data_IF_623276913001
#
_entry.id   IF_623276913001
#
_cell.length_a   1.000
_cell.length_b   1.000
_cell.length_c   1.000
_cell.angle_alpha   90.00
_cell.angle_beta   90.00
_cell.angle_gamma   90.00
#
_symmetry.space_group_name_H-M   'P 1'
#
loop_
_entity.id
_entity.type
_entity.pdbx_description
1 polymer ?
#
# COMPACT_ATOMS: atom_id res chain seq x y z
N UNK A 1 -9.79 -31.19 -13.96
CA UNK A 1 -10.58 -30.49 -13.63
C UNK A 1 -11.08 -31.33 -12.21
N UNK A 2 -10.43 -30.25 -11.13
CA UNK A 2 -9.95 -30.36 -9.92
C UNK A 2 -11.48 -29.98 -8.77
N UNK A 3 -12.00 -30.53 -8.06
CA UNK A 3 -13.32 -29.53 -7.55
C UNK A 3 -12.49 -29.17 -6.42
N UNK A 4 -12.94 -27.68 -6.38
CA UNK A 4 -12.82 -27.14 -4.98
C UNK A 4 -13.30 -27.81 -3.79
N UNK A 5 -12.09 -28.25 -3.02
CA UNK A 5 -12.60 -28.72 -2.24
C UNK A 5 -13.12 -27.84 -0.93
N UNK A 6 -14.55 -27.92 -0.43
CA UNK A 6 -14.97 -26.87 0.43
C UNK A 6 -14.34 -26.96 1.70
N UNK A 7 -14.11 -25.93 2.22
CA UNK A 7 -13.21 -25.82 3.16
C UNK A 7 -14.29 -26.27 4.39
N UNK A 8 -13.97 -27.16 5.25
CA UNK A 8 -14.73 -27.75 5.91
C UNK A 8 -14.70 -26.71 7.21
N UNK A 9 -16.20 -27.01 8.26
CA UNK A 9 -15.99 -25.89 9.43
C UNK A 9 -14.94 -25.70 10.26
N UNK A 10 -14.25 -26.95 10.71
CA UNK A 10 -12.96 -27.18 11.48
C UNK A 10 -11.87 -26.46 11.02
N UNK A 11 -11.57 -27.22 9.77
CA UNK A 11 -10.24 -25.87 8.71
C UNK A 11 -10.64 -24.80 8.76
N UNK A 12 -11.55 -24.24 8.65
CA UNK A 12 -12.33 -22.39 8.62
C UNK A 12 -11.69 -22.01 10.15
N UNK A 13 -11.98 -22.41 11.16
CA UNK A 13 -12.09 -22.60 12.45
C UNK A 13 -10.45 -22.73 13.23
N UNK A 14 -9.90 -23.38 12.56
CA UNK A 14 -7.68 -23.39 12.48
C UNK A 14 -7.30 -22.56 12.13
N UNK A 15 -7.65 -22.01 10.70
CA UNK A 15 -7.02 -21.15 10.19
C UNK A 15 -7.54 -19.62 10.75
N UNK A 16 -8.22 -19.50 11.05
CA UNK A 16 -8.84 -18.01 11.98
C UNK A 16 -8.07 -17.92 13.48
N UNK A 17 -7.70 -19.36 14.12
CA UNK A 17 -7.13 -19.53 15.41
C UNK A 17 -5.40 -19.16 15.19
N UNK A 18 -5.01 -19.73 13.77
CA UNK A 18 -3.75 -19.48 13.47
C UNK A 18 -3.63 -17.95 13.09
N UNK A 19 -4.30 -17.48 12.26
CA UNK A 19 -4.35 -15.95 11.90
C UNK A 19 -4.58 -14.92 13.06
N UNK A 20 -5.49 -15.43 13.99
CA UNK A 20 -4.99 -14.83 15.52
C UNK A 20 -4.05 -14.50 16.09
N UNK A 21 -3.24 -16.18 16.50
CA UNK A 21 -2.20 -15.92 16.83
C UNK A 21 -0.88 -14.59 16.24
N UNK A 22 -1.05 -15.23 14.83
CA UNK A 22 -0.20 -14.54 13.90
C UNK A 22 -0.30 -12.82 14.27
N UNK A 23 -1.56 -12.39 14.01
CA UNK A 23 -1.93 -11.17 13.89
C UNK A 23 -1.50 -10.58 15.83
N UNK A 24 -1.66 -11.27 16.81
CA UNK A 24 -1.59 -10.97 18.28
C UNK A 24 -0.08 -11.13 18.22
N UNK A 25 0.76 -11.86 17.65
CA UNK A 25 2.18 -11.99 17.70
C UNK A 25 3.15 -10.75 17.23
N UNK A 26 2.38 -10.80 15.71
CA UNK A 26 2.48 -9.32 15.16
C UNK A 26 2.43 -8.25 15.68
N UNK A 27 1.59 -7.85 16.40
CA UNK A 27 1.24 -6.51 17.37
C UNK A 27 1.99 -6.31 18.31
N UNK A 28 2.77 -7.84 19.32
CA UNK A 28 3.32 -7.68 19.98
C UNK A 28 4.74 -7.00 19.72
N UNK A 29 5.19 -7.55 18.82
CA UNK A 29 6.60 -7.04 17.93
C UNK A 29 6.79 -5.80 17.91
N UNK A 30 5.36 -5.62 16.96
CA UNK A 30 4.96 -4.08 16.40
C UNK A 30 5.34 -3.20 17.82
N UNK A 31 4.53 -3.39 19.05
CA UNK A 31 4.75 -2.92 20.50
C UNK A 31 5.97 -2.15 20.85
N UNK A 32 6.35 -3.42 20.58
CA UNK A 32 7.72 -3.84 21.99
C UNK A 32 9.12 -2.57 20.85
N UNK A 33 8.90 -2.84 19.48
CA UNK A 33 9.75 -2.31 18.34
C UNK A 33 9.26 -0.80 18.49
N UNK A 34 8.04 -0.54 18.34
CA UNK A 34 7.60 1.29 17.97
C UNK A 34 7.79 1.87 19.77
N UNK A 35 7.77 1.19 20.80
CA UNK A 35 8.21 1.58 22.60
C UNK A 35 9.48 2.09 21.93
N UNK A 36 10.86 0.80 21.81
CA UNK A 36 12.15 0.94 21.37
C UNK A 36 12.57 1.96 20.89
N UNK A 37 11.96 2.85 19.30
CA UNK A 37 11.87 3.38 18.20
C UNK A 37 11.71 4.55 19.13
N UNK A 38 10.46 5.07 20.12
CA UNK A 38 10.23 5.87 20.63
C UNK A 38 11.60 6.52 21.85
N UNK A 39 11.97 5.50 22.50
CA UNK A 39 12.69 5.67 23.54
C UNK A 39 14.34 6.28 22.66
N UNK A 40 14.74 5.41 21.32
CA UNK A 40 15.75 5.34 20.79
C UNK A 40 15.84 6.87 20.05
N UNK A 41 14.95 7.44 19.42
CA UNK A 41 14.92 8.70 18.39
C UNK A 41 14.01 9.93 19.11
N UNK A 42 13.83 9.82 20.15
CA UNK A 42 13.11 10.39 21.17
C UNK A 42 11.24 10.85 20.44
N UNK A 43 10.80 10.34 19.64
CA UNK A 43 9.42 10.24 19.51
C UNK A 43 8.52 10.49 20.73
N UNK A 44 7.24 10.27 20.25
CA UNK A 44 5.93 11.12 21.42
C UNK A 44 5.70 9.90 21.73
N UNK A 45 5.51 9.71 23.21
CA UNK A 45 4.84 8.57 23.78
C UNK A 45 3.53 8.07 23.07
N UNK A 46 2.91 9.03 22.04
CA UNK A 46 1.81 8.55 21.28
C UNK A 46 2.31 7.70 20.56
N UNK A 47 3.38 7.30 20.37
CA UNK A 47 4.36 6.82 19.07
C UNK A 47 3.84 5.62 18.35
N UNK A 48 4.00 4.59 20.06
CA UNK A 48 3.14 3.31 19.78
C UNK A 48 1.96 2.97 19.76
N UNK A 49 1.11 3.65 20.31
CA UNK A 49 -0.31 3.82 20.21
C UNK A 49 -0.73 3.82 19.20
N UNK A 50 0.00 5.37 18.05
CA UNK A 50 -0.22 5.72 16.32
C UNK A 50 0.47 4.39 15.65
N UNK A 51 1.67 3.38 15.88
CA UNK A 51 1.25 2.13 15.06
C UNK A 51 1.04 1.36 15.33
N UNK A 52 0.40 1.13 16.70
CA UNK A 52 -0.82 0.06 17.10
C UNK A 52 -2.23 0.30 16.21
N UNK A 53 -2.78 1.60 16.07
CA UNK A 53 -4.34 2.09 15.55
C UNK A 53 -3.86 1.42 13.97
N UNK A 54 -2.98 2.18 13.54
CA UNK A 54 -2.08 2.35 12.02
C UNK A 54 -2.44 0.42 11.79
N UNK A 55 -1.80 -0.28 12.37
CA UNK A 55 -1.99 -1.46 12.37
C UNK A 55 -3.07 -2.43 12.64
N UNK A 56 -4.06 -2.09 13.39
CA UNK A 56 -5.54 -2.22 13.78
C UNK A 56 -6.15 -2.64 12.81
N UNK A 57 -6.23 -1.37 12.21
CA UNK A 57 -6.73 -0.91 10.65
C UNK A 57 -6.52 -1.82 10.08
N UNK A 58 -5.52 -1.88 9.62
CA UNK A 58 -5.02 -3.12 8.55
C UNK A 58 -5.34 -4.72 8.46
N UNK A 59 -5.42 -4.35 10.12
CA UNK A 59 -5.25 -6.13 10.44
C UNK A 59 -6.48 -6.61 10.59
N UNK A 60 -7.45 -5.73 10.71
CA UNK A 60 -8.78 -5.78 10.17
C UNK A 60 -9.60 -6.26 8.91
N UNK A 61 -8.88 -5.41 8.10
CA UNK A 61 -9.37 -5.56 6.52
C UNK A 61 -8.58 -6.86 5.99
N UNK A 62 -7.58 -7.47 6.48
CA UNK A 62 -7.01 -8.74 6.43
C UNK A 62 -8.36 -9.82 7.23
N UNK A 63 -8.58 -9.94 8.37
CA UNK A 63 -9.61 -10.32 9.44
C UNK A 63 -11.14 -10.65 8.48
N UNK A 64 -10.97 -9.25 7.46
CA UNK A 64 -12.32 -9.26 7.02
C UNK A 64 -12.51 -10.10 5.59
N UNK A 65 -11.30 -9.84 5.05
CA UNK A 65 -10.85 -10.80 3.79
C UNK A 65 -10.71 -12.20 4.34
N UNK A 66 -10.52 -12.62 4.65
CA UNK A 66 -9.99 -13.89 5.50
C UNK A 66 -11.91 -14.72 5.82
N UNK A 67 -12.71 -14.02 6.33
CA UNK A 67 -13.78 -14.42 6.61
C UNK A 67 -14.72 -14.23 5.29
N UNK A 68 -14.48 -13.62 4.27
CA UNK A 68 -15.32 -13.46 3.01
C UNK A 68 -14.71 -14.91 1.99
N UNK A 69 -13.72 -15.84 2.87
CA UNK A 69 -13.77 -17.06 2.27
C UNK A 69 -12.80 -17.11 0.88
N UNK A 70 -11.87 -16.40 0.56
CA UNK A 70 -10.48 -16.29 -0.11
C UNK A 70 -9.57 -17.53 0.05
N UNK A 71 -9.53 -17.76 1.03
CA UNK A 71 -8.63 -19.03 1.33
C UNK A 71 -8.66 -20.18 1.57
N UNK A 72 -8.15 -20.70 0.13
CA UNK A 72 -8.08 -22.36 -0.19
C UNK A 72 -7.53 -23.38 0.92
N UNK A 73 -6.86 -22.32 1.90
CA UNK A 73 -5.72 -23.75 2.78
C UNK A 73 -6.53 -23.35 4.19
N UNK A 74 -6.24 -24.21 4.88
CA UNK A 74 -6.00 -24.55 6.29
C UNK A 74 -5.14 -23.73 7.42
N UNK A 75 -4.02 -23.26 6.71
CA UNK A 75 -3.07 -22.58 7.71
C UNK A 75 -2.81 -21.31 6.70
N UNK A 76 -2.16 -20.01 7.54
CA UNK A 76 -2.00 -18.68 7.07
C UNK A 76 -1.01 -18.62 6.67
N UNK A 77 -0.11 -19.66 6.31
CA UNK A 77 1.09 -19.36 5.26
C UNK A 77 2.03 -18.37 6.03
N UNK A 78 3.20 -18.86 5.54
CA UNK A 78 4.37 -17.28 5.03
C UNK A 78 4.67 -16.42 4.26
N UNK A 79 3.19 -16.63 3.55
CA UNK A 79 3.02 -15.59 2.37
C UNK A 79 2.27 -14.48 3.20
N UNK A 80 1.40 -14.86 4.35
CA UNK A 80 0.74 -14.14 4.77
C UNK A 80 1.52 -13.27 6.03
N UNK A 81 2.38 -13.94 6.30
CA UNK A 81 3.06 -13.80 7.64
C UNK A 81 3.94 -12.37 7.44
N UNK A 82 4.82 -12.60 6.10
CA UNK A 82 5.69 -11.59 5.52
C UNK A 82 4.51 -10.71 5.09
N UNK A 83 3.14 -10.24 4.64
CA UNK A 83 2.23 -9.59 4.71
C UNK A 83 2.21 -8.48 5.79
N UNK A 84 2.06 -9.55 7.07
CA UNK A 84 1.91 -8.77 8.17
C UNK A 84 2.96 -8.09 8.80
N UNK A 85 3.81 -8.67 8.55
CA UNK A 85 5.36 -8.02 8.77
C UNK A 85 5.79 -6.36 7.90
N UNK A 86 5.29 -6.77 6.76
CA UNK A 86 4.83 -5.23 5.91
C UNK A 86 3.76 -4.63 6.22
N UNK A 87 2.66 -4.87 6.80
CA UNK A 87 1.58 -4.47 7.44
C UNK A 87 2.32 -3.38 8.70
N UNK A 88 2.97 -4.23 9.38
CA UNK A 88 3.41 -3.39 10.90
C UNK A 88 4.51 -2.42 10.67
N UNK A 89 5.45 -2.77 9.38
CA UNK A 89 6.40 -1.69 8.90
C UNK A 89 5.53 -0.16 8.50
N UNK A 90 4.60 -0.62 7.72
CA UNK A 90 4.03 0.29 7.15
C UNK A 90 3.29 1.02 8.67
N UNK A 91 2.74 0.60 9.58
CA UNK A 91 2.16 1.07 10.47
C UNK A 91 3.43 1.69 11.11
N UNK A 92 4.28 1.27 11.27
CA UNK A 92 5.60 2.44 11.98
C UNK A 92 6.13 3.75 11.22
N UNK A 93 6.12 3.55 10.16
CA UNK A 93 6.13 4.46 8.94
C UNK A 93 4.51 5.61 8.78
N UNK A 94 3.42 4.97 9.52
CA UNK A 94 2.46 5.68 9.90
C UNK A 94 2.53 6.40 10.99
N UNK A 95 2.84 5.63 11.67
CA UNK A 95 2.98 6.65 12.93
C UNK A 95 3.93 7.72 13.10
N UNK A 96 4.93 7.72 12.02
CA UNK A 96 5.84 9.30 12.69
C UNK A 96 4.94 10.60 11.96
N UNK A 97 3.58 10.38 11.85
CA UNK A 97 2.59 11.63 11.05
C UNK A 97 2.38 12.12 12.07
N UNK A 98 2.82 13.63 12.43
CA UNK A 98 2.45 14.11 13.64
C UNK A 98 3.86 14.07 14.65
N UNK A 99 4.79 13.20 14.32
CA UNK A 99 5.96 13.55 14.67
C UNK A 99 6.73 14.72 14.07
N UNK A 100 7.79 15.15 15.42
CA UNK A 100 9.06 15.85 14.99
C UNK A 100 10.11 15.59 14.12
N UNK A 101 9.67 14.19 13.90
CA UNK A 101 10.98 13.16 12.74
C UNK A 101 10.03 13.17 11.80
N UNK A 102 9.87 13.36 10.62
CA UNK A 102 10.24 14.32 10.03
C UNK A 102 9.30 15.99 9.96
N UNK A 103 9.52 16.47 11.03
CA UNK A 103 8.73 17.99 11.20
C UNK A 103 9.77 18.59 10.06
N UNK A 104 11.03 18.54 10.91
CA UNK A 104 12.20 19.63 9.98
C UNK A 104 12.42 19.14 8.85
N UNK A 105 13.40 20.00 7.73
CA UNK A 105 13.66 18.96 6.61
C UNK A 105 15.02 18.04 7.04
N UNK A 106 14.72 16.94 6.35
CA UNK A 106 15.63 15.92 6.31
C UNK A 106 17.23 15.90 6.65
N UNK A 107 17.96 17.19 5.78
CA UNK A 107 18.88 17.39 5.97
C UNK A 107 19.81 18.18 7.06
N UNK A 108 18.83 18.47 7.84
CA UNK A 108 18.52 18.78 9.59
C UNK A 108 19.18 18.11 10.68
N UNK A 109 18.04 16.64 10.07
CA UNK A 109 18.20 15.14 10.87
C UNK A 109 18.78 14.08 10.22
N UNK A 110 20.23 13.82 9.29
CA UNK A 110 20.46 13.24 8.27
C UNK A 110 20.37 11.72 8.47
N UNK A 111 20.80 11.62 9.99
CA UNK A 111 20.33 9.93 10.67
C UNK A 111 19.25 9.71 10.50
N UNK A 112 18.05 10.56 11.03
CA UNK A 112 16.92 9.99 11.53
C UNK A 112 15.89 9.65 9.71
N UNK A 113 16.20 10.66 8.67
CA UNK A 113 15.70 10.89 7.21
C UNK A 113 16.68 9.65 6.76
N UNK A 114 17.83 9.22 6.50
CA UNK A 114 18.72 7.97 6.21
C UNK A 114 17.67 6.78 6.95
N UNK A 115 17.80 6.81 8.11
CA UNK A 115 16.99 5.26 8.77
C UNK A 115 15.62 5.70 8.09
N UNK A 116 14.90 6.59 8.13
CA UNK A 116 13.86 6.46 7.29
C UNK A 116 13.77 6.39 5.90
N UNK A 117 14.26 6.39 5.37
CA UNK A 117 15.13 6.03 3.78
C UNK A 117 15.33 4.57 3.88
N UNK A 118 15.78 4.15 4.40
CA UNK A 118 16.60 2.72 4.30
C UNK A 118 14.92 1.73 4.38
N UNK A 119 14.36 2.05 6.10
CA UNK A 119 13.18 1.32 6.87
C UNK A 119 11.63 1.57 5.53
N UNK A 120 11.42 2.85 4.86
CA UNK A 120 10.76 2.43 4.27
C UNK A 120 10.77 2.24 2.73
N UNK A 121 12.11 1.32 2.49
CA UNK A 121 12.56 0.98 1.05
C UNK A 121 12.66 -0.78 1.43
N UNK A 122 12.98 -0.98 3.05
CA UNK A 122 12.79 -2.72 3.11
C UNK A 122 11.36 -2.72 3.09
N UNK A 123 10.58 -1.70 3.42
CA UNK A 123 8.94 -2.00 3.99
C UNK A 123 8.54 -2.21 2.23
N UNK A 124 8.79 -1.47 1.36
CA UNK A 124 8.33 -1.52 -0.15
C UNK A 124 9.28 -2.40 -0.88
N UNK A 125 10.27 -3.12 -0.48
CA UNK A 125 10.61 -4.50 -1.09
C UNK A 125 9.91 -5.58 -0.65
N UNK A 126 9.65 -5.44 0.80
CA UNK A 126 8.66 -6.73 1.24
C UNK A 126 7.65 -6.88 0.32
N UNK A 127 7.01 -6.28 0.00
CA UNK A 127 5.90 -6.11 -1.06
C UNK A 127 6.03 -6.70 -2.12
N UNK A 128 7.21 -6.29 -2.37
CA UNK A 128 7.69 -7.19 -3.94
C UNK A 128 7.84 -8.86 -3.88
N UNK A 129 8.25 -8.91 -2.66
CA UNK A 129 8.99 -10.09 -2.25
C UNK A 129 7.69 -10.85 -2.19
N UNK A 130 6.19 -10.27 -1.74
CA UNK A 130 5.31 -10.82 -1.32
C UNK A 130 4.61 -11.53 -2.52
N UNK A 131 4.41 -10.54 -3.21
CA UNK A 131 3.91 -10.55 -4.80
C UNK A 131 4.91 -11.19 -5.44
N UNK A 132 5.91 -11.68 -5.63
CA UNK A 132 6.61 -13.01 -6.22
C UNK A 132 6.42 -14.04 -5.49
N UNK A 133 6.05 -14.37 -4.61
CA UNK A 133 6.07 -15.34 -3.38
C UNK A 133 4.54 -16.12 -3.72
N UNK A 134 3.60 -15.44 -3.76
CA UNK A 134 2.30 -15.52 -4.08
C UNK A 134 2.17 -16.20 -5.70
N UNK A 135 2.53 -15.83 -6.48
CA UNK A 135 2.71 -16.41 -8.09
C UNK A 135 3.98 -17.41 -7.89
N UNK A 136 4.48 -17.65 -7.16
CA UNK A 136 5.29 -18.86 -7.36
C UNK A 136 5.08 -19.98 -6.60
N UNK A 137 3.62 -19.70 -5.76
CA UNK A 137 3.46 -20.85 -4.90
C UNK A 137 1.43 -21.27 -6.07
N UNK A 138 0.98 -20.28 -6.69
CA UNK A 138 0.04 -20.44 -7.03
C UNK A 138 -1.44 -20.25 -6.58
N UNK A 139 -0.62 -18.83 -5.31
CA UNK A 139 -2.24 -18.25 -4.69
C UNK A 139 -2.25 -17.28 -4.74
N UNK A 140 -2.09 -16.55 -5.99
CA UNK A 140 -2.74 -15.94 -6.66
C UNK A 140 -4.11 -15.30 -6.73
N UNK A 141 -4.63 -14.60 -5.73
CA UNK A 141 -6.22 -14.15 -5.74
C UNK A 141 -6.40 -12.92 -6.10
N UNK A 142 -7.64 -13.05 -6.74
CA UNK A 142 -8.35 -11.24 -7.04
C UNK A 142 -8.49 -10.51 -5.96
N UNK A 143 -8.84 -11.36 -4.33
CA UNK A 143 -8.98 -10.42 -3.31
C UNK A 143 -7.83 -9.95 -2.78
N UNK A 144 -6.38 -10.92 -2.63
CA UNK A 144 -5.70 -10.53 -2.67
C UNK A 144 -4.78 -8.99 -3.61
N UNK A 145 -4.86 -9.70 -4.96
CA UNK A 145 -4.75 -8.46 -5.77
C UNK A 145 -4.98 -7.30 -5.44
N UNK A 146 -6.25 -7.13 -5.18
CA UNK A 146 -7.03 -5.98 -4.69
C UNK A 146 -6.53 -5.17 -3.36
N UNK A 147 -6.26 -6.19 -2.38
CA UNK A 147 -6.51 -5.73 -1.14
C UNK A 147 -4.74 -4.78 -1.43
N UNK A 148 -3.83 -5.86 -2.11
CA UNK A 148 -2.24 -5.16 -2.73
C UNK A 148 -2.30 -3.87 -2.79
N UNK A 149 -2.93 -3.51 -4.03
CA UNK A 149 -3.15 -2.28 -4.37
C UNK A 149 -3.71 -1.39 -3.54
N UNK A 150 -4.71 -1.62 -2.63
CA UNK A 150 -5.12 -0.17 -0.94
C UNK A 150 -3.54 -0.40 -0.68
N UNK A 151 -3.87 -1.44 -0.32
CA UNK A 151 -2.26 -1.10 0.86
C UNK A 151 -1.01 -0.43 0.10
N UNK A 152 -0.54 -0.64 -1.30
CA UNK A 152 0.12 -0.09 -1.95
C UNK A 152 -0.51 1.86 -1.98
N UNK A 153 -1.59 1.89 -1.90
CA UNK A 153 -1.93 3.10 -2.39
C UNK A 153 -1.98 3.69 -0.68
N UNK A 154 -2.38 3.33 0.21
CA UNK A 154 -2.83 3.77 1.35
C UNK A 154 -0.70 4.15 1.59
N UNK A 155 0.20 3.29 1.41
CA UNK A 155 1.64 3.19 1.16
C UNK A 155 2.16 4.85 1.41
N UNK A 156 1.71 4.76 -0.27
CA UNK A 156 1.75 6.12 -1.13
C UNK A 156 1.57 7.38 -0.12
N UNK A 157 0.08 7.07 -0.08
CA UNK A 157 -0.40 8.56 1.12
C UNK A 157 0.47 8.87 1.88
N UNK A 158 0.68 7.64 3.08
CA UNK A 158 1.48 8.09 4.12
C UNK A 158 2.88 8.70 4.07
N UNK A 159 3.32 8.23 2.40
CA UNK A 159 4.91 8.47 2.00
C UNK A 159 4.56 10.32 1.55
N UNK A 160 3.55 10.53 0.70
CA UNK A 160 3.16 11.85 0.80
C UNK A 160 2.86 12.42 1.89
N UNK A 161 2.28 12.69 2.65
CA UNK A 161 1.97 13.05 4.04
C UNK A 161 3.25 13.56 4.54
N UNK A 162 4.27 12.20 4.95
CA UNK A 162 5.66 12.90 5.11
C UNK A 162 6.63 13.58 4.76
N UNK A 163 6.37 13.52 3.50
CA UNK A 163 7.37 14.53 2.57
C UNK A 163 6.87 15.83 2.77
N UNK A 164 5.08 15.79 2.91
CA UNK A 164 4.66 17.21 3.12
C UNK A 164 5.06 17.61 4.66
N UNK A 165 5.16 16.90 5.57
CA UNK A 165 5.14 17.16 6.48
C UNK A 165 7.05 17.54 6.67
N UNK A 166 7.97 16.95 5.86
CA UNK A 166 8.88 16.95 6.20
C UNK A 166 9.62 18.59 5.32
N UNK A 167 8.46 19.27 4.97
CA UNK A 167 8.49 20.47 4.34
C UNK A 167 9.14 20.18 2.35
N UNK A 168 9.33 19.12 2.07
CA UNK A 168 10.24 18.73 0.91
C UNK A 168 9.13 19.44 -0.13
N UNK A 169 7.79 18.84 -0.14
CA UNK A 169 6.84 19.39 -1.01
C UNK A 169 5.49 19.89 -0.55
N UNK A 170 4.86 20.97 -1.03
CA UNK A 170 3.61 21.52 -0.51
C UNK A 170 2.50 20.44 -0.78
N UNK A 171 1.44 20.65 0.04
CA UNK A 171 0.59 19.49 -0.09
C UNK A 171 -0.38 19.08 -0.71
N UNK A 172 -0.10 19.87 -2.23
CA UNK A 172 -0.66 18.82 -3.58
C UNK A 172 0.08 17.71 -4.13
N UNK A 173 1.21 17.62 -3.24
CA UNK A 173 2.04 15.82 -2.85
C UNK A 173 1.01 14.97 -2.40
N UNK A 174 0.39 14.87 -1.71
CA UNK A 174 -1.16 13.76 -1.20
C UNK A 174 -1.47 13.45 -2.44
N UNK A 175 -2.20 15.18 -3.70
CA UNK A 175 -3.01 14.11 -4.59
C UNK A 175 -2.46 12.86 -5.32
N UNK A 176 -0.92 12.41 -5.08
CA UNK A 176 -0.34 11.40 -5.40
C UNK A 176 -0.99 10.32 -4.92
N UNK A 177 -0.99 10.20 -3.87
CA UNK A 177 -1.64 9.01 -3.15
C UNK A 177 -3.12 9.05 -3.08
N UNK A 178 -3.68 10.18 -3.16
CA UNK A 178 -5.42 10.69 -3.26
C UNK A 178 -6.00 10.03 -4.48
N UNK A 179 -4.81 9.78 -5.89
CA UNK A 179 -5.64 9.89 -7.16
C UNK A 179 -6.02 8.24 -7.06
N UNK A 180 -6.44 7.66 -6.50
CA UNK A 180 -6.83 5.78 -6.27
C UNK A 180 -7.86 6.09 -5.53
N UNK A 181 -8.17 6.74 -4.69
CA UNK A 181 -9.69 6.74 -3.90
C UNK A 181 -10.08 7.81 -4.31
N UNK A 182 -9.99 8.78 -5.38
CA UNK A 182 -10.61 9.79 -6.28
C UNK A 182 -11.01 8.60 -7.20
N UNK A 183 -10.28 8.00 -8.13
CA UNK A 183 -10.78 7.00 -9.12
C UNK A 183 -11.90 5.96 -8.61
N UNK A 184 -11.87 5.70 -7.40
CA UNK A 184 -12.77 4.60 -6.76
C UNK A 184 -14.15 5.52 -6.71
N UNK A 185 -13.78 6.29 -5.82
CA UNK A 185 -14.98 7.54 -5.60
C UNK A 185 -15.71 7.71 -7.16
N UNK A 186 -15.05 8.11 -8.17
CA UNK A 186 -15.71 8.36 -9.25
C UNK A 186 -16.55 7.43 -10.11
N UNK A 187 -15.57 6.15 -9.84
CA UNK A 187 -15.83 4.79 -10.23
C UNK A 187 -17.70 4.52 -9.63
N UNK A 188 -17.78 4.66 -8.63
CA UNK A 188 -19.47 5.16 -7.73
C UNK A 188 -20.39 5.38 -8.13
N UNK A 189 -20.07 6.61 -9.28
CA UNK A 189 -20.97 7.43 -9.86
C UNK A 189 -21.01 7.76 -11.42
N UNK A 190 -20.02 6.76 -11.34
CA UNK A 190 -19.44 7.06 -13.15
C UNK A 190 -19.69 5.63 -13.58
N UNK A 191 -20.64 4.25 -13.47
CA UNK A 191 -19.87 2.89 -13.39
C UNK A 191 -19.70 2.45 -14.29
N UNK A 192 -19.56 3.44 -15.61
CA UNK A 192 -18.54 2.93 -16.81
C UNK A 192 -16.85 2.48 -16.53
N UNK A 193 -16.61 3.88 -15.44
CA UNK A 193 -14.91 3.31 -14.60
C UNK A 193 -15.06 2.13 -14.40
N UNK A 194 -15.33 1.57 -13.46
CA UNK A 194 -15.87 0.39 -13.02
C UNK A 194 -15.62 -0.91 -14.04
N UNK A 195 -15.02 -0.49 -15.08
CA UNK A 195 -14.94 -1.60 -15.97
C UNK A 195 -13.67 -2.27 -15.60
N UNK A 196 -13.22 -3.63 -16.03
CA UNK A 196 -12.48 -4.70 -15.48
C UNK A 196 -11.62 -4.07 -16.52
N UNK A 197 -10.10 -3.43 -15.88
CA UNK A 197 -9.12 -3.48 -16.87
C UNK A 197 -8.12 -4.66 -16.52
N UNK A 198 -7.68 -5.11 -17.70
CA UNK A 198 -6.49 -6.15 -17.75
C UNK A 198 -4.94 -5.32 -17.09
N UNK A 199 -4.36 -6.62 -16.61
CA UNK A 199 -3.07 -6.54 -16.12
C UNK A 199 -2.43 -5.57 -16.97
N UNK A 200 -1.34 -4.90 -16.34
CA UNK A 200 -0.59 -3.55 -16.56
C UNK A 200 0.39 -3.36 -16.55
N UNK A 201 1.75 -4.21 -17.07
CA UNK A 201 2.88 -3.74 -16.70
C UNK A 201 4.03 -2.11 -16.64
N UNK A 202 3.17 -1.41 -17.19
CA UNK A 202 2.88 0.23 -17.51
C UNK A 202 2.29 0.81 -15.63
N UNK A 203 1.17 0.25 -15.22
CA UNK A 203 0.79 0.48 -14.05
C UNK A 203 1.70 0.18 -12.73
N UNK A 204 2.00 -0.74 -12.71
CA UNK A 204 3.01 -1.66 -11.67
C UNK A 204 4.49 -0.80 -11.81
N UNK A 205 4.78 -0.32 -12.75
CA UNK A 205 6.06 0.03 -12.85
C UNK A 205 5.78 1.99 -12.60
N UNK A 206 4.57 2.85 -13.15
CA UNK A 206 4.10 3.64 -12.49
C UNK A 206 4.52 3.56 -10.53
N UNK A 207 3.41 2.74 -10.02
CA UNK A 207 3.48 2.36 -8.97
C UNK A 207 4.97 2.61 -8.18
N UNK A 208 6.05 1.63 -8.70
CA UNK A 208 7.21 1.63 -8.25
C UNK A 208 8.03 2.94 -8.14
N UNK A 209 7.60 3.56 -9.67
CA UNK A 209 8.38 4.81 -9.46
C UNK A 209 8.13 5.83 -8.50
N UNK A 210 6.59 5.87 -7.95
CA UNK A 210 5.75 6.38 -7.45
C UNK A 210 6.50 6.22 -6.04
N UNK A 211 6.50 5.30 -5.59
CA UNK A 211 6.91 5.07 -4.08
C UNK A 211 8.26 5.23 -4.38
N UNK A 212 8.82 5.19 -5.15
CA UNK A 212 10.30 5.18 -5.04
C UNK A 212 11.13 6.79 -4.99
N UNK A 213 10.16 7.83 -5.63
CA UNK A 213 10.36 8.93 -6.17
C UNK A 213 10.16 9.49 -4.28
N UNK A 214 9.09 9.35 -3.70
CA UNK A 214 8.75 9.60 -2.47
C UNK A 214 9.46 9.49 -1.72
N UNK A 215 10.40 8.69 -1.67
CA UNK A 215 11.40 7.39 -0.89
C UNK A 215 12.81 8.67 -0.89
N UNK A 216 12.83 8.69 -2.11
CA UNK A 216 14.15 9.63 -2.69
C UNK A 216 14.04 11.07 -1.91
N UNK A 217 12.29 11.82 -2.18
CA UNK A 217 12.03 12.61 -1.34
C UNK A 217 12.35 12.77 0.31
N UNK A 218 12.21 11.88 0.59
CA UNK A 218 12.91 12.19 2.16
C UNK A 218 14.19 11.79 2.30
N UNK A 219 15.53 11.68 1.85
CA UNK A 219 16.40 11.62 1.87
C UNK A 219 17.07 12.94 1.90
N UNK A 220 17.71 12.75 3.16
CA UNK A 220 18.70 14.05 3.77
C UNK A 220 19.60 14.63 2.88
N UNK A 221 20.01 14.47 1.75
CA UNK A 221 20.47 14.74 0.21
C UNK A 221 19.77 15.10 -0.91
N UNK A 222 18.82 15.59 -0.88
CA UNK A 222 17.82 16.44 -1.10
C UNK A 222 17.02 17.29 -0.97
N UNK A 223 17.64 18.85 -1.73
CA UNK A 223 16.35 19.58 -1.21
C UNK A 223 15.22 19.69 -1.48
N UNK A 224 14.54 20.84 -1.41
CA UNK A 224 13.48 20.68 -0.88
C UNK A 224 12.76 21.33 -2.31
N UNK A 225 13.80 22.43 -3.35
CA UNK A 225 13.08 22.80 -4.34
C UNK A 225 13.53 21.29 -5.35
N UNK A 226 14.50 20.02 -4.97
CA UNK A 226 14.44 19.08 -6.28
C UNK A 226 13.34 18.35 -5.81
N UNK A 227 13.50 17.74 -4.39
CA UNK A 227 12.29 16.76 -3.62
C UNK A 227 10.85 17.38 -4.75
N UNK A 228 10.67 18.82 -4.63
CA UNK A 228 9.35 19.15 -5.08
C UNK A 228 9.36 19.18 -6.83
N UNK A 229 10.56 19.27 -7.23
CA UNK A 229 10.43 18.43 -8.54
C UNK A 229 10.13 17.11 -9.09
N UNK A 230 10.92 16.22 -8.52
CA UNK A 230 10.90 15.31 -8.27
C UNK A 230 9.10 14.45 -8.37
N UNK A 231 8.72 14.94 -6.91
CA UNK A 231 7.29 14.41 -6.43
C UNK A 231 6.35 15.31 -7.80
N UNK A 232 6.89 16.65 -8.08
CA UNK A 232 5.41 16.62 -9.51
C UNK A 232 5.77 16.32 -10.97
N UNK A 233 7.11 15.91 -11.07
CA UNK A 233 7.53 14.78 -12.16
C UNK A 233 6.60 13.50 -12.10
N UNK A 234 6.94 12.97 -10.83
CA UNK A 234 6.37 11.86 -10.28
C UNK A 234 4.53 11.78 -10.55
N UNK A 235 4.07 12.76 -9.89
CA UNK A 235 2.38 13.34 -9.75
C UNK A 235 1.88 13.11 -11.56
N UNK A 236 2.95 13.90 -12.28
CA UNK A 236 2.67 14.28 -13.79
C UNK A 236 2.19 12.82 -14.23
N UNK A 237 3.42 11.71 -13.95
CA UNK A 237 3.47 10.17 -14.45
C UNK A 237 2.19 9.72 -14.10
N UNK A 238 2.12 9.50 -13.21
CA UNK A 238 1.16 8.62 -12.06
C UNK A 238 -0.71 9.95 -13.20
N UNK A 239 -0.87 10.59 -13.12
CA UNK A 239 -1.79 11.13 -13.50
C UNK A 239 -2.24 11.24 -15.40
N UNK A 240 -0.92 11.16 -16.09
CA UNK A 240 -0.91 10.43 -17.50
C UNK A 240 -1.17 9.46 -17.61
N UNK A 241 -0.56 8.17 -16.64
CA UNK A 241 -0.84 6.32 -16.57
C UNK A 241 -2.49 6.24 -16.29
N UNK A 242 -3.65 6.98 -15.18
CA UNK A 242 -5.09 7.43 -15.35
C UNK A 242 -5.34 8.12 -16.25
N UNK A 243 -5.22 9.03 -16.67
CA UNK A 243 -5.48 9.46 -17.90
C UNK A 243 -6.12 8.66 -19.11
N UNK A 244 -4.79 7.56 -19.19
CA UNK A 244 -4.81 6.70 -20.47
C UNK A 244 -5.88 5.23 -20.15
N UNK A 245 -5.92 5.08 -18.76
CA UNK A 245 -6.72 4.15 -18.59
C UNK A 245 -8.59 4.21 -18.83
N UNK A 246 -8.79 5.82 -18.29
CA UNK A 246 -10.11 6.66 -18.60
C UNK A 246 -10.06 6.16 -19.69
N UNK A 247 -9.32 6.62 -21.17
CA UNK A 247 -9.49 6.66 -22.48
C UNK A 247 -10.21 5.27 -22.71
N UNK A 248 -9.18 4.32 -22.41
CA UNK A 248 -9.44 2.89 -22.68
C UNK A 248 -10.87 2.43 -22.29
N UNK A 249 -11.32 2.70 -21.15
CA UNK A 249 -12.72 2.27 -20.28
C UNK A 249 -13.47 2.92 -21.22
N UNK A 250 -13.38 4.39 -21.79
CA UNK A 250 -14.40 5.16 -22.47
C UNK A 250 -14.19 4.56 -23.91
N UNK A 251 -13.23 4.35 -24.09
CA UNK A 251 -12.91 3.11 -25.56
C UNK A 251 -13.81 2.05 -25.66
N UNK A 252 -13.74 0.99 -24.12
CA UNK A 252 -14.41 0.01 -24.56
C UNK A 252 -15.87 0.07 -24.39
N UNK A 253 -16.67 1.25 -23.59
CA UNK A 253 -17.91 1.14 -22.97
C UNK A 253 -18.39 1.88 -24.79
N UNK A 254 -17.79 2.49 -25.59
CA UNK A 254 -18.72 2.64 -27.07
C UNK A 254 -18.92 1.67 -28.15
N UNK A 255 -17.45 0.79 -27.84
CA UNK A 255 -17.46 -0.19 -28.61
C UNK A 255 -18.59 -1.22 -28.32
N UNK A 256 -19.25 -1.64 -26.96
CA UNK A 256 -20.34 -2.20 -26.20
C UNK A 256 -21.59 -1.55 -26.85
N UNK A 257 -21.72 -0.28 -26.55
CA UNK A 257 -23.08 0.48 -27.61
C UNK A 257 -23.22 0.34 -28.65
N UNK A 258 -21.77 -0.15 -29.50
CA UNK A 258 -22.35 -0.33 -31.05
C UNK A 258 -22.14 -1.56 -30.92
N UNK A 259 -22.49 -2.12 -31.21
CA UNK A 259 -22.18 -4.10 -31.76
C UNK A 259 -22.39 -4.32 -33.45
N UNK A 260 -23.25 -3.18 -34.07
CA UNK A 260 -23.90 -3.45 -35.27
C UNK A 260 -23.50 -2.91 -36.35
N UNK A 261 -21.82 -2.68 -36.61
CA UNK A 261 -21.52 -2.00 -38.05
C UNK A 261 -20.12 -2.67 -38.88
N UNK A 262 -20.02 -4.01 -38.10
CA UNK A 262 -19.04 -4.39 -38.74
C UNK A 262 -19.07 -6.58 -38.91
N UNK A 263 -20.81 -6.05 -39.66
CA UNK A 263 -20.80 -7.59 -40.40
C UNK A 263 -21.95 -7.16 -41.45
N UNK A 264 -21.00 -6.30 -42.12
CA UNK A 264 -22.02 -6.09 -43.70
C UNK A 264 -20.76 -6.11 -45.04
#
# INVERSE_FOLDING_TARGET
MNPAAATTPASAQALRLDAGRALAGTALVLVCAAAGLALAAGLGTDYPLKALLAYALGAALVWRGLGLGGHPHARFGTANRVTLGRLAGMALVAALLGEAVPAAPPSAQPAGGWALVVFATVVAVLDAADGALARRQGLASRFGARFDMETDAAFMLVLCALVWQAGQAGPWVLASGLMRYAFVAAAAFLPWLAGPLPPSVRRQAVCVVQITALIVCLGPIVPAPLASGIAALSLLLLASSFAIDIRHLQRHVARQRHPQETRA
#
